data_IF_292491113705
#
_entry.id   IF_292491113705
#
_cell.length_a   1.000
_cell.length_b   1.000
_cell.length_c   1.000
_cell.angle_alpha   90.00
_cell.angle_beta   90.00
_cell.angle_gamma   90.00
#
_symmetry.space_group_name_H-M   'P 1'
#
loop_
_entity.id
_entity.type
_entity.pdbx_description
1 polymer ?
#
# COMPACT_ATOMS: atom_id res chain seq x y z
N UNK A 1 -16.46 -16.01 -2.96
CA UNK A 1 -15.79 -16.02 -2.22
C UNK A 1 -16.13 -14.70 -1.30
N UNK A 2 -17.45 -14.47 -0.38
CA UNK A 2 -17.80 -12.97 -0.03
C UNK A 2 -16.58 -12.37 0.65
N UNK A 3 -16.01 -11.25 0.14
CA UNK A 3 -15.23 -10.06 0.37
C UNK A 3 -15.41 -10.08 2.05
N UNK A 4 -14.55 -10.05 2.26
CA UNK A 4 -14.32 -9.57 4.12
C UNK A 4 -14.90 -8.30 4.84
N UNK A 5 -15.77 -7.88 5.36
CA UNK A 5 -16.04 -6.09 5.61
C UNK A 5 -14.70 -6.12 6.17
N UNK A 6 -14.50 -4.24 5.92
CA UNK A 6 -13.58 -4.12 6.24
C UNK A 6 -12.84 -4.32 8.01
N UNK A 7 -11.63 -4.30 8.18
CA UNK A 7 -11.99 -5.03 9.42
C UNK A 7 -10.10 -4.61 9.34
N UNK A 8 -10.02 -4.18 10.88
CA UNK A 8 -8.51 -3.53 11.39
C UNK A 8 -7.70 -4.96 11.68
N UNK A 9 -7.00 -4.79 11.16
CA UNK A 9 -5.62 -5.82 11.21
C UNK A 9 -4.84 -5.29 11.87
N UNK A 10 -3.76 -5.80 13.02
CA UNK A 10 -2.65 -5.39 13.20
C UNK A 10 -1.64 -6.14 12.20
N UNK A 11 -0.47 -5.51 12.23
CA UNK A 11 0.60 -5.93 11.95
C UNK A 11 0.85 -7.49 11.99
N UNK A 12 0.67 -7.98 12.98
CA UNK A 12 1.23 -8.98 13.18
C UNK A 12 -0.05 -10.41 12.67
N UNK A 13 -1.28 -9.58 12.54
CA UNK A 13 -1.98 -10.19 12.09
C UNK A 13 -1.74 -11.15 10.45
N UNK A 14 -1.53 -9.80 10.14
CA UNK A 14 -0.94 -9.66 8.15
C UNK A 14 -0.06 -10.80 8.27
N UNK A 15 1.40 -10.62 9.02
CA UNK A 15 2.15 -11.28 8.95
C UNK A 15 1.70 -12.80 8.92
N UNK A 16 1.16 -13.59 10.41
CA UNK A 16 1.03 -14.95 10.12
C UNK A 16 -0.47 -15.07 9.29
N UNK A 17 -1.11 -14.80 8.49
CA UNK A 17 -1.93 -14.71 7.61
C UNK A 17 -0.99 -14.94 6.21
N UNK A 18 0.05 -13.91 6.05
CA UNK A 18 0.95 -14.39 4.71
C UNK A 18 1.31 -16.06 5.35
N UNK A 19 1.89 -16.35 6.21
CA UNK A 19 2.53 -17.43 6.49
C UNK A 19 1.35 -18.65 6.71
N UNK A 20 0.33 -18.42 6.87
CA UNK A 20 -0.47 -19.74 6.90
C UNK A 20 -0.86 -19.89 5.48
N UNK A 21 -1.48 -18.82 4.61
CA UNK A 21 -1.79 -18.47 3.48
C UNK A 21 -0.78 -18.28 2.01
N UNK A 22 0.29 -18.60 2.67
CA UNK A 22 1.25 -18.08 1.18
C UNK A 22 0.92 -19.01 0.30
N UNK A 23 0.57 -20.19 -0.02
CA UNK A 23 0.87 -21.32 -1.04
C UNK A 23 -0.47 -20.88 -1.72
N UNK A 24 -1.89 -20.82 -1.27
CA UNK A 24 -2.89 -20.12 -1.79
C UNK A 24 -3.01 -18.41 -2.41
N UNK A 25 -1.95 -17.81 -1.70
CA UNK A 25 -1.94 -16.46 -2.37
C UNK A 25 -0.66 -16.21 -3.55
N UNK A 26 -0.01 -17.89 -3.50
CA UNK A 26 1.45 -17.67 -4.50
C UNK A 26 2.22 -16.98 -4.04
N UNK A 27 2.44 -17.08 -3.08
CA UNK A 27 3.81 -16.27 -2.35
C UNK A 27 4.49 -17.40 -1.69
N UNK A 28 6.19 -17.30 -2.35
CA UNK A 28 7.57 -17.73 -1.01
C UNK A 28 7.90 -16.80 -0.58
N UNK A 29 7.95 -16.57 0.76
CA UNK A 29 8.42 -15.83 1.44
C UNK A 29 9.91 -16.34 1.35
N UNK A 30 10.98 -15.68 0.89
CA UNK A 30 12.40 -15.47 1.25
C UNK A 30 12.78 -15.70 2.35
N UNK A 31 13.81 -16.57 3.36
CA UNK A 31 14.28 -16.82 4.46
C UNK A 31 15.49 -15.57 4.86
N UNK A 32 15.50 -15.83 5.92
CA UNK A 32 16.23 -14.44 6.61
C UNK A 32 15.95 -12.99 6.04
N UNK A 33 15.34 -12.94 5.33
CA UNK A 33 14.60 -11.34 4.77
C UNK A 33 14.09 -10.74 5.21
N UNK A 34 13.80 -10.88 6.65
CA UNK A 34 12.68 -10.38 7.53
C UNK A 34 13.54 -9.51 8.45
N UNK A 35 13.15 -8.06 7.82
CA UNK A 35 13.51 -6.97 8.68
C UNK A 35 12.74 -5.36 9.17
N UNK A 36 12.44 -6.20 10.61
CA UNK A 36 11.51 -5.20 10.85
C UNK A 36 10.26 -5.36 10.49
N UNK A 37 9.45 -4.32 9.50
CA UNK A 37 8.36 -4.64 8.66
C UNK A 37 8.24 -5.24 7.43
N UNK A 38 9.54 -5.12 6.87
CA UNK A 38 10.09 -5.79 5.67
C UNK A 38 10.37 -7.24 5.29
N UNK A 39 9.98 -7.50 4.22
CA UNK A 39 10.52 -8.51 4.10
C UNK A 39 10.78 -9.04 2.10
N UNK A 40 11.34 -10.00 1.82
CA UNK A 40 11.44 -10.63 0.17
C UNK A 40 10.98 -11.63 0.15
N UNK A 41 9.84 -11.85 -1.25
CA UNK A 41 9.23 -12.55 -1.57
C UNK A 41 8.97 -12.66 -2.90
N UNK A 42 8.78 -13.67 -3.52
CA UNK A 42 8.67 -14.36 -4.78
C UNK A 42 7.01 -14.18 -5.22
N UNK A 43 6.81 -13.80 -6.17
CA UNK A 43 5.53 -13.91 -6.44
C UNK A 43 5.12 -14.97 -7.48
N UNK A 44 4.71 -16.06 -7.00
CA UNK A 44 4.93 -18.03 -7.81
C UNK A 44 4.07 -17.98 -8.81
N UNK A 45 2.91 -17.10 -9.56
CA UNK A 45 2.72 -16.72 -10.50
C UNK A 45 3.15 -15.98 -11.79
N UNK A 46 4.33 -15.47 -11.38
CA UNK A 46 4.84 -14.34 -12.22
C UNK A 46 6.42 -14.75 -12.16
N UNK A 47 6.71 -15.47 -11.21
CA UNK A 47 8.48 -15.34 -10.97
C UNK A 47 8.82 -14.19 -10.27
N UNK A 48 8.53 -13.10 -10.33
CA UNK A 48 8.77 -11.65 -9.78
C UNK A 48 8.96 -11.96 -8.67
N UNK A 49 10.45 -11.35 -8.15
CA UNK A 49 11.02 -10.68 -7.07
C UNK A 49 10.59 -9.80 -6.50
N UNK A 50 10.01 -9.82 -5.00
CA UNK A 50 9.55 -8.33 -4.40
C UNK A 50 10.18 -8.04 -3.12
N UNK A 51 10.70 -6.78 -2.71
CA UNK A 51 10.51 -6.40 -1.36
C UNK A 51 9.60 -5.73 -0.75
N UNK A 52 9.09 -6.55 -0.02
CA UNK A 52 7.31 -5.68 0.31
C UNK A 52 7.51 -5.51 2.03
N UNK A 53 6.80 -4.49 2.31
CA UNK A 53 6.10 -3.84 3.30
C UNK A 53 4.60 -4.70 3.96
N UNK A 54 4.72 -5.23 5.06
CA UNK A 54 3.68 -5.50 5.68
C UNK A 54 3.21 -4.70 6.77
N UNK A 55 1.85 -4.23 6.12
CA UNK A 55 1.04 -3.05 6.56
C UNK A 55 -0.30 -3.40 7.08
N UNK A 56 -0.99 -2.61 8.43
CA UNK A 56 -2.44 -3.17 8.57
C UNK A 56 -3.32 -2.64 7.37
N UNK A 57 -3.28 -1.73 6.85
CA UNK A 57 -4.06 -0.98 5.67
C UNK A 57 -2.91 -0.65 4.76
N UNK A 58 -3.38 -0.36 3.17
CA UNK A 58 -2.66 0.15 2.03
C UNK A 58 -2.23 1.79 2.26
N UNK A 59 -3.46 2.68 2.76
CA UNK A 59 -3.68 3.58 3.31
C UNK A 59 -2.01 3.89 4.03
N UNK A 60 -1.80 3.26 4.83
CA UNK A 60 -0.49 3.29 5.64
C UNK A 60 0.61 3.42 5.02
N UNK A 61 0.75 3.29 3.32
CA UNK A 61 2.01 4.01 3.12
C UNK A 61 2.29 5.50 2.64
N UNK A 62 0.91 6.13 2.46
CA UNK A 62 1.20 7.37 2.42
C UNK A 62 1.31 7.77 4.04
N UNK A 63 0.77 7.06 5.55
CA UNK A 63 0.80 7.78 6.53
C UNK A 63 2.49 7.45 6.78
N UNK A 64 3.21 6.39 6.39
CA UNK A 64 4.45 6.41 6.66
C UNK A 64 5.05 7.36 6.11
N UNK A 65 4.76 7.69 5.12
CA UNK A 65 6.02 8.18 4.40
C UNK A 65 6.52 7.28 3.25
N UNK A 66 5.97 6.32 2.75
CA UNK A 66 6.58 5.15 2.23
C UNK A 66 6.59 5.55 0.27
N UNK A 67 5.92 6.63 -0.04
CA UNK A 67 5.81 7.00 -1.81
C UNK A 67 7.07 8.11 -1.64
N UNK A 68 7.92 8.35 -0.44
CA UNK A 68 8.56 9.21 -0.94
C UNK A 68 10.22 8.33 -1.44
N UNK A 69 10.43 8.64 -2.68
CA UNK A 69 11.44 7.82 -3.86
C UNK A 69 13.30 8.63 -2.41
N UNK A 70 12.64 9.46 -1.82
CA UNK A 70 14.21 9.92 -0.87
C UNK A 70 14.71 9.06 0.26
N UNK A 71 13.45 7.98 0.50
CA UNK A 71 14.09 7.14 1.59
C UNK A 71 14.75 6.52 1.02
N UNK A 72 14.71 5.83 -0.13
CA UNK A 72 15.25 4.40 -1.14
C UNK A 72 15.03 3.10 -0.08
N UNK A 73 14.00 3.09 0.47
CA UNK A 73 13.69 1.73 1.54
C UNK A 73 13.57 0.35 0.91
N UNK A 74 13.71 0.55 -0.56
CA UNK A 74 14.13 -0.25 -1.79
C UNK A 74 12.67 -1.04 -1.55
N UNK A 75 11.34 -1.48 -0.62
CA UNK A 75 10.12 -1.79 -1.08
C UNK A 75 9.81 -1.20 -2.42
N UNK A 76 9.18 -2.45 -3.22
CA UNK A 76 8.48 -2.52 -4.60
C UNK A 76 7.15 -2.92 -4.40
N UNK A 77 6.48 -3.69 -3.17
CA UNK A 77 5.22 -3.99 -3.36
C UNK A 77 4.75 -3.53 -1.63
N UNK A 78 3.41 -4.04 -1.03
CA UNK A 78 2.67 -3.68 0.05
C UNK A 78 2.55 -5.03 0.30
N UNK A 79 1.97 -6.47 1.15
CA UNK A 79 1.06 -6.77 1.83
C UNK A 79 0.18 -6.22 2.59
N UNK A 80 -0.88 -6.43 2.93
CA UNK A 80 -1.51 -5.72 3.86
C UNK A 80 -3.03 -6.79 3.73
N UNK A 81 -3.54 -5.94 5.19
CA UNK A 81 -4.91 -6.66 5.46
C UNK A 81 -6.03 -6.07 4.67
N UNK A 82 -5.97 -5.03 4.63
CA UNK A 82 -7.19 -4.44 3.78
C UNK A 82 -6.39 -3.03 2.57
N UNK A 83 -6.70 -3.48 1.53
CA UNK A 83 -6.64 -2.52 0.31
C UNK A 83 -7.45 -1.65 1.03
N UNK A 84 -7.58 -0.55 1.16
CA UNK A 84 -8.51 0.83 1.26
C UNK A 84 -7.67 2.04 0.48
N UNK A 85 -6.64 2.16 0.09
CA UNK A 85 -6.20 3.26 -0.77
C UNK A 85 -5.73 2.58 -2.30
N UNK A 86 -5.39 3.84 -3.24
CA UNK A 86 -4.81 3.77 -4.07
C UNK A 86 -3.40 3.66 -4.18
N UNK A 87 -2.57 2.78 -4.13
CA UNK A 87 -0.96 3.15 -4.28
C UNK A 87 -0.21 3.16 -5.71
N UNK A 88 1.11 3.49 -5.81
CA UNK A 88 1.92 3.02 -6.62
C UNK A 88 3.01 2.38 -6.55
N UNK A 89 2.70 1.15 -6.23
CA UNK A 89 3.03 -0.53 -6.10
C UNK A 89 2.13 -1.24 -6.04
N UNK A 90 2.17 -2.69 -6.03
CA UNK A 90 1.21 -4.09 -6.64
C UNK A 90 1.31 -3.65 -4.76
N UNK A 91 -0.09 -3.97 -4.06
CA UNK A 91 -0.59 -4.95 -3.17
C UNK A 91 -1.24 -6.05 -3.10
N UNK A 92 -0.83 -6.74 -2.21
CA UNK A 92 -1.39 -8.15 -1.58
C UNK A 92 -2.34 -7.72 -0.57
N UNK A 93 -3.69 -8.16 -0.84
CA UNK A 93 -4.51 -7.68 0.29
C UNK A 93 -5.11 -9.04 0.52
N UNK A 94 -4.57 -9.58 2.13
CA UNK A 94 -4.77 -10.78 2.57
C UNK A 94 -7.13 -10.90 2.71
N UNK A 95 -7.35 -10.00 3.01
CA UNK A 95 -9.06 -10.11 2.98
C UNK A 95 -9.62 -9.75 2.00
N UNK A 96 -9.07 -9.99 0.51
CA UNK A 96 -9.46 -10.04 -0.63
C UNK A 96 -8.62 -11.30 -1.47
N UNK A 97 -7.79 -12.11 -0.61
CA UNK A 97 -7.24 -13.24 -1.20
C UNK A 97 -6.28 -12.91 -2.34
N UNK A 98 -5.91 -11.46 -3.06
CA UNK A 98 -5.33 -10.95 -4.29
C UNK A 98 -4.69 -10.13 -4.44
N UNK A 99 -3.92 -10.45 -5.36
CA UNK A 99 -2.80 -8.83 -5.86
C UNK A 99 -4.02 -7.74 -6.26
N UNK A 100 -3.62 -6.94 -6.51
CA UNK A 100 -3.85 -5.45 -7.03
C UNK A 100 -2.49 -4.90 -7.88
N UNK A 101 -2.57 -4.54 -9.05
CA UNK A 101 -1.27 -3.59 -9.81
C UNK A 101 -1.15 -2.44 -9.28
N UNK A 102 -0.12 -1.91 -9.56
CA UNK A 102 0.42 -0.38 -9.36
C UNK A 102 -0.83 0.46 -9.84
N UNK A 103 -1.09 1.51 -8.71
CA UNK A 103 -2.45 2.39 -9.53
C UNK A 103 -3.90 1.81 -9.18
N UNK A 104 -4.12 0.22 -8.86
CA UNK A 104 -5.17 -0.14 -9.20
C UNK A 104 -5.86 -0.32 -7.06
N UNK A 105 -7.26 0.26 -7.95
CA UNK A 105 -8.17 0.24 -6.84
C UNK A 105 -8.83 -0.75 -6.51
N UNK A 106 -9.61 -1.16 -5.40
CA UNK A 106 -10.42 -2.50 -5.07
C UNK A 106 -11.69 -1.96 -5.77
N UNK A 107 -12.62 -2.70 -6.70
CA UNK A 107 -13.64 -2.51 -7.57
C UNK A 107 -15.37 -2.35 -6.67
N UNK A 108 -15.36 -2.46 -5.30
CA UNK A 108 -16.12 -2.44 -4.82
C UNK A 108 -17.29 -1.24 -4.68
N UNK A 109 -16.71 -0.51 -4.76
CA UNK A 109 -17.45 0.95 -5.42
C UNK A 109 -17.58 1.29 -6.91
N UNK A 110 -17.12 0.43 -8.27
CA UNK A 110 -16.95 0.96 -9.23
C UNK A 110 -15.93 1.83 -9.22
N UNK A 111 -16.28 2.89 -10.37
CA UNK A 111 -15.48 4.13 -11.21
C UNK A 111 -15.41 5.18 -9.79
N UNK A 112 -14.50 5.86 -9.97
CA UNK A 112 -14.69 7.20 -8.97
C UNK A 112 -15.84 7.69 -9.65
N UNK A 113 -16.25 8.42 -10.64
CA UNK A 113 -17.53 8.66 -10.93
C UNK A 113 -19.00 8.05 -11.34
N UNK A 114 -18.65 6.64 -10.43
CA UNK A 114 -20.02 6.07 -10.05
C UNK A 114 -20.54 6.59 -8.96
N UNK A 115 -22.45 6.88 -9.21
CA UNK A 115 -23.24 6.57 -7.84
C UNK A 115 -22.64 5.99 -6.49
N UNK A 116 -22.12 4.37 -6.79
CA UNK A 116 -21.92 4.10 -5.79
C UNK A 116 -20.59 4.76 -4.88
N UNK A 117 -19.29 5.15 -5.79
CA UNK A 117 -18.40 5.69 -5.57
C UNK A 117 -19.05 7.40 -4.91
N UNK A 118 -19.84 7.80 -5.18
CA UNK A 118 -20.40 9.05 -4.97
C UNK A 118 -20.71 8.77 -3.46
N UNK A 119 -21.76 7.93 -2.93
CA UNK A 119 -22.08 7.42 -1.75
C UNK A 119 -21.14 7.29 -0.67
N UNK A 120 -20.41 6.24 -1.48
CA UNK A 120 -19.08 5.48 -0.56
C UNK A 120 -18.20 6.67 -0.31
N UNK A 121 -17.90 7.51 -0.97
CA UNK A 121 -16.53 8.95 -0.80
C UNK A 121 -16.78 9.62 0.51
N UNK A 122 -17.82 9.39 1.14
CA UNK A 122 -17.86 10.33 2.72
C UNK A 122 -17.69 9.34 3.24
N UNK A 123 -17.47 8.12 3.11
CA UNK A 123 -16.86 6.97 4.06
C UNK A 123 -15.55 7.05 4.58
N UNK A 124 -15.07 6.80 5.50
CA UNK A 124 -13.35 6.24 5.41
C UNK A 124 -12.34 5.82 4.37
N UNK A 125 -13.29 4.89 4.03
CA UNK A 125 -13.01 4.30 2.68
C UNK A 125 -12.79 4.64 1.55
N UNK A 126 -14.08 5.20 1.31
CA UNK A 126 -14.33 5.90 -0.20
C UNK A 126 -13.34 7.06 0.12
N UNK A 127 -12.94 8.01 1.40
CA UNK A 127 -12.39 8.89 0.80
C UNK A 127 -11.15 8.56 0.87
N UNK A 128 -10.32 7.31 1.77
CA UNK A 128 -8.49 7.16 1.56
C UNK A 128 -8.72 6.26 0.00
N UNK A 129 -9.95 5.82 -0.78
CA UNK A 129 -9.57 5.66 -1.89
C UNK A 129 -9.38 6.76 -2.86
N UNK A 130 -10.04 8.07 -2.80
CA UNK A 130 -9.86 9.03 -3.44
C UNK A 130 -8.97 9.73 -3.34
N UNK A 131 -8.29 9.97 -1.97
CA UNK A 131 -6.91 10.32 -1.45
C UNK A 131 -5.28 9.63 -2.28
N UNK A 132 -5.88 8.97 -1.91
CA UNK A 132 -4.68 7.91 -2.52
C UNK A 132 -4.23 7.80 -4.04
N UNK A 133 -5.86 7.66 -4.80
CA UNK A 133 -5.88 7.89 -6.17
C UNK A 133 -4.95 9.54 -6.49
N UNK A 134 -5.53 10.29 -5.85
CA UNK A 134 -4.87 11.81 -6.16
C UNK A 134 -3.59 11.84 -5.70
N UNK A 135 -3.03 10.84 -5.15
CA UNK A 135 -1.75 10.54 -4.81
C UNK A 135 -0.64 10.04 -5.26
N UNK A 136 -1.43 8.97 -6.15
CA UNK A 136 -0.98 8.49 -7.18
C UNK A 136 -1.20 9.44 -8.44
N UNK A 137 -1.51 10.64 -8.96
CA UNK A 137 -2.04 11.55 -9.73
C UNK A 137 -2.60 10.58 -11.04
N UNK A 138 -3.72 9.98 -10.40
CA UNK A 138 -4.69 9.58 -11.63
C UNK A 138 -5.54 11.00 -11.89
N UNK A 139 -5.92 10.84 -12.91
CA UNK A 139 -6.84 12.08 -14.18
C UNK A 139 -7.85 11.69 -13.93
N UNK A 140 -8.28 10.55 -13.46
CA UNK A 140 -10.03 10.93 -13.04
C UNK A 140 -10.39 11.31 -11.68
N UNK A 141 -9.17 10.68 -10.91
CA UNK A 141 -9.14 11.21 -9.53
C UNK A 141 -9.42 13.20 -9.14
N UNK A 142 -8.32 13.32 -10.22
CA UNK A 142 -8.33 14.87 -10.46
C UNK A 142 -9.68 15.80 -10.83
N UNK A 143 -10.20 15.31 -11.98
CA UNK A 143 -11.05 15.51 -12.79
C UNK A 143 -12.40 15.30 -11.13
N UNK A 144 -12.46 14.18 -10.53
CA UNK A 144 -13.52 14.37 -9.53
C UNK A 144 -13.24 14.76 -8.39
N UNK A 145 -11.69 16.19 -8.23
CA UNK A 145 -11.45 16.63 -7.01
C UNK A 145 -11.78 18.01 -7.34
N UNK A 146 -12.02 18.32 -8.84
CA UNK A 146 -12.53 19.91 -9.28
C UNK A 146 -13.80 19.78 -9.53
N UNK A 147 -14.67 18.46 -9.68
CA UNK A 147 -16.01 18.12 -9.43
C UNK A 147 -16.83 18.58 -8.23
N UNK A 148 -16.14 18.53 -6.94
CA UNK A 148 -16.25 18.41 -5.60
C UNK A 148 -16.37 20.18 -5.23
N UNK A 149 -17.31 20.48 -4.23
CA UNK A 149 -17.20 21.97 -3.94
C UNK A 149 -16.61 22.33 -2.78
N UNK A 150 -16.06 23.58 -3.45
CA UNK A 150 -15.13 24.09 -2.93
C UNK A 150 -14.29 23.89 -1.20
N UNK A 151 -15.22 23.94 -0.52
CA UNK A 151 -14.99 23.35 0.90
C UNK A 151 -14.31 21.92 1.22
N UNK A 152 -15.14 21.04 0.13
CA UNK A 152 -14.41 19.77 0.21
C UNK A 152 -13.11 19.68 -0.66
N UNK A 153 -12.94 20.10 -1.83
CA UNK A 153 -11.66 20.47 -2.57
C UNK A 153 -10.51 21.00 -1.84
N UNK A 154 -10.89 21.93 -0.75
CA UNK A 154 -9.98 22.32 0.15
C UNK A 154 -9.30 22.05 1.08
N UNK A 155 -10.00 20.64 1.76
CA UNK A 155 -10.16 19.96 2.72
C UNK A 155 -8.70 19.16 2.58
N UNK A 156 -9.17 18.24 1.01
CA UNK A 156 -8.88 17.26 0.72
C UNK A 156 -7.58 17.56 0.24
N UNK A 157 -7.27 19.31 -0.77
CA UNK A 157 -6.12 19.36 -0.79
C UNK A 157 -5.14 19.60 0.26
N UNK A 158 -5.25 20.03 1.36
CA UNK A 158 -4.82 20.32 2.71
C UNK A 158 -4.44 19.12 3.08
N UNK A 159 -5.32 18.13 3.04
CA UNK A 159 -4.71 16.63 3.76
C UNK A 159 -3.79 16.02 2.47
N UNK A 160 -3.87 16.18 1.51
CA UNK A 160 -2.41 15.89 0.17
C UNK A 160 -1.36 16.16 0.67
N UNK A 161 -1.38 18.01 0.66
CA UNK A 161 -0.20 18.58 1.08
C UNK A 161 0.39 18.01 2.51
N UNK A 162 -0.48 17.82 3.81
CA UNK A 162 0.14 17.11 4.78
C UNK A 162 0.83 15.82 4.26
N UNK A 163 0.04 14.93 3.44
CA UNK A 163 0.96 13.74 3.21
C UNK A 163 1.92 14.10 2.41
N UNK A 164 2.07 14.77 1.26
CA UNK A 164 3.60 15.07 1.06
C UNK A 164 4.86 15.74 1.51
N UNK A 165 4.02 17.08 2.82
CA UNK A 165 5.03 17.46 3.40
C UNK A 165 4.94 16.68 4.57
N UNK A 166 5.37 15.78 4.73
CA UNK A 166 4.77 15.05 6.41
C UNK A 166 6.30 14.59 6.72
N UNK A 167 6.84 14.63 7.52
CA UNK A 167 8.11 15.24 7.90
C UNK A 167 7.84 13.23 8.52
N UNK A 168 9.02 12.39 7.72
CA UNK A 168 9.35 11.69 8.64
C UNK A 168 9.26 11.22 10.15
N UNK A 169 8.05 9.94 9.89
CA UNK A 169 8.43 9.83 11.97
C UNK A 169 8.93 8.95 12.42
N UNK A 170 9.46 8.32 13.52
CA UNK A 170 10.18 6.97 13.55
C UNK A 170 10.07 5.72 12.17
N UNK A 171 11.41 5.64 11.91
CA UNK A 171 11.07 4.89 10.92
C UNK A 171 10.65 3.79 10.84
N UNK A 172 9.88 2.95 9.91
CA UNK A 172 9.70 1.41 10.12
C UNK A 172 10.56 0.51 9.88
N UNK A 173 11.06 0.40 10.76
CA UNK A 173 12.81 -0.76 10.33
C UNK A 173 12.34 -1.17 8.65
N UNK A 174 13.16 -0.79 8.09
CA UNK A 174 12.65 -1.56 7.18
C UNK A 174 15.02 -2.13 6.40
N UNK A 175 15.39 -2.98 6.74
CA UNK A 175 16.63 -3.49 6.91
C UNK A 175 16.90 -3.46 5.40
N UNK A 176 17.78 -3.32 4.85
CA UNK A 176 18.45 -3.33 4.02
C UNK A 176 18.43 -4.69 3.16
N UNK A 177 17.99 -5.16 1.56
CA UNK A 177 17.75 -6.32 1.41
C UNK A 177 18.59 -7.11 1.64
N UNK A 178 19.34 -8.18 2.52
CA UNK A 178 19.97 -9.18 2.07
C UNK A 178 20.63 -9.96 0.83
N UNK A 179 19.99 -9.43 0.23
CA UNK A 179 20.33 -10.25 -1.51
C UNK A 179 20.12 -8.90 -1.99
N UNK A 180 20.20 -8.01 -1.71
CA UNK A 180 21.15 -6.83 -2.80
C UNK A 180 22.51 -6.85 -2.43
N UNK A 181 22.94 -7.49 -4.09
CA UNK A 181 24.68 -7.48 -4.03
C UNK A 181 25.57 -6.34 -3.87
N UNK A 182 24.98 -5.61 -3.48
CA UNK A 182 25.47 -4.08 -3.15
C UNK A 182 25.87 -3.63 -1.55
N UNK A 183 26.17 -5.03 -0.86
CA UNK A 183 26.98 -4.97 0.53
C UNK A 183 28.48 -4.45 0.03
N UNK A 184 28.94 -3.67 -0.64
CA UNK A 184 30.52 -3.38 -0.34
C UNK A 184 30.56 -3.74 1.20
N UNK A 185 31.66 -4.83 1.31
CA UNK A 185 32.51 -4.77 2.03
C UNK A 185 33.45 -3.89 2.63
N UNK A 186 33.30 -3.11 3.22
CA UNK A 186 34.11 -1.96 3.89
C UNK A 186 34.54 -2.88 5.11
N UNK A 187 35.76 -3.54 4.65
CA UNK A 187 36.64 -3.72 5.03
C UNK A 187 37.47 -2.82 5.95
N UNK A 188 37.47 -3.11 7.18
CA UNK A 188 37.95 -2.06 8.25
C UNK A 188 39.01 -2.86 8.84
N UNK A 189 40.13 -2.98 7.92
CA UNK A 189 41.28 -3.81 8.71
C UNK A 189 41.92 -3.30 10.41
#
# INVERSE_FOLDING_TARGET
MQERRYTQYKQMDVWLQLCNLASALKVQVLYGTVHGCSISLVRLDTGERLRAVILPRASNWYTFSLNIAEWQHGCTAIVCGTHDSCVNVPVLALDAMRWYESGKMRGIFGTLDSPEFERARRSHYGHNMLVGALMCGRGDAIAKLQSLPDSTRYRIESELRTLHTRRQGRPLVVGPDPLDGRTELSIVS
#
